data_IF_694457415740
#
_entry.id   IF_694457415740
#
_cell.length_a   1.000
_cell.length_b   1.000
_cell.length_c   1.000
_cell.angle_alpha   90.00
_cell.angle_beta   90.00
_cell.angle_gamma   90.00
#
_symmetry.space_group_name_H-M   'P 1'
#
loop_
_entity.id
_entity.type
_entity.pdbx_description
1 polymer ?
#
# COMPACT_ATOMS: atom_id res chain seq x y z
N UNK A 1 6.42 -6.54 -17.35
CA UNK A 1 6.25 -7.41 -15.99
C UNK A 1 6.67 -7.59 -15.10
N UNK A 2 7.43 -6.95 -13.88
CA UNK A 2 8.43 -7.88 -12.79
C UNK A 2 7.43 -9.11 -12.26
N UNK A 3 7.43 -9.70 -12.59
CA UNK A 3 7.25 -10.97 -11.68
C UNK A 3 7.83 -12.07 -12.31
N UNK A 4 8.33 -12.97 -11.67
CA UNK A 4 9.20 -14.49 -11.90
C UNK A 4 10.24 -14.78 -12.42
N UNK A 5 11.21 -13.92 -11.50
CA UNK A 5 13.02 -14.42 -11.59
C UNK A 5 13.71 -14.14 -10.83
N UNK A 6 13.09 -14.64 -9.31
CA UNK A 6 13.72 -15.01 -8.17
C UNK A 6 13.50 -15.92 -7.78
N UNK A 7 13.98 -17.52 -7.50
CA UNK A 7 13.43 -18.27 -7.18
C UNK A 7 13.15 -18.08 -5.71
N UNK A 8 11.69 -18.93 -5.56
CA UNK A 8 11.02 -18.66 -4.52
C UNK A 8 11.69 -19.24 -3.46
N UNK A 9 12.32 -19.29 -2.06
CA UNK A 9 12.98 -19.72 -1.30
C UNK A 9 12.28 -19.92 0.07
N UNK A 10 12.24 -20.72 1.13
CA UNK A 10 11.84 -20.79 2.06
C UNK A 10 12.16 -19.00 3.12
N UNK A 11 13.33 -18.60 2.69
CA UNK A 11 13.28 -17.80 3.82
C UNK A 11 13.04 -16.23 2.73
N UNK A 12 12.57 -16.20 1.42
CA UNK A 12 12.09 -14.89 0.79
C UNK A 12 10.71 -15.30 0.28
N UNK A 13 9.91 -15.92 1.05
CA UNK A 13 8.47 -16.91 0.09
C UNK A 13 7.60 -15.46 0.58
N UNK A 14 7.33 -15.39 1.90
CA UNK A 14 6.54 -14.19 2.62
C UNK A 14 6.98 -13.00 2.09
N UNK A 15 7.98 -12.33 1.88
CA UNK A 15 8.35 -11.25 1.05
C UNK A 15 7.92 -10.48 -0.16
N UNK A 16 8.02 -11.61 -0.88
CA UNK A 16 7.72 -12.20 -1.85
C UNK A 16 6.25 -11.90 -2.23
N UNK A 17 5.71 -12.00 -1.86
CA UNK A 17 4.16 -12.71 -1.81
C UNK A 17 3.85 -11.15 -1.44
N UNK A 18 4.37 -10.53 0.18
CA UNK A 18 4.02 -9.45 0.42
C UNK A 18 3.74 -8.58 -0.55
N UNK A 19 4.68 -8.31 -1.44
CA UNK A 19 5.45 -7.21 -2.70
C UNK A 19 4.25 -7.83 -3.67
N UNK A 20 3.98 -9.19 -4.50
CA UNK A 20 3.34 -9.15 -4.90
C UNK A 20 1.91 -8.87 -4.86
N UNK A 21 1.19 -8.85 -3.40
CA UNK A 21 0.01 -8.61 -2.93
C UNK A 21 0.19 -7.16 -3.14
N UNK A 22 0.88 -6.51 -2.76
CA UNK A 22 1.11 -4.82 -2.87
C UNK A 22 0.83 -4.21 -4.60
N UNK A 23 1.61 -4.75 -5.22
CA UNK A 23 1.12 -5.09 -6.70
C UNK A 23 0.03 -5.10 -7.24
N UNK A 24 -0.57 -6.47 -6.69
CA UNK A 24 -1.97 -6.38 -7.16
C UNK A 24 -2.66 -5.17 -6.46
N UNK A 25 -3.19 -4.44 -5.12
CA UNK A 25 -3.44 -3.72 -5.22
C UNK A 25 -3.29 -2.43 -5.90
N UNK A 26 -2.09 -2.33 -6.26
CA UNK A 26 -1.65 -1.05 -6.84
C UNK A 26 -2.33 -1.20 -8.81
N UNK A 27 -2.26 -2.58 -8.98
CA UNK A 27 -3.30 -2.58 -10.09
C UNK A 27 -4.77 -2.70 -10.29
N UNK A 28 -5.17 -2.76 -8.99
CA UNK A 28 -6.58 -3.16 -9.28
C UNK A 28 -7.07 -1.17 -9.23
N UNK A 29 -6.36 -0.66 -8.12
CA UNK A 29 -6.48 0.19 -7.88
C UNK A 29 -6.01 1.91 -9.22
N UNK A 30 -5.15 1.20 -9.75
CA UNK A 30 -4.97 1.67 -11.57
C UNK A 30 -6.33 1.59 -12.41
N UNK A 31 -6.91 0.17 -12.65
CA UNK A 31 -8.33 -0.22 -12.70
C UNK A 31 -8.82 0.97 -12.61
N UNK A 32 -9.58 1.02 -11.09
CA UNK A 32 -10.36 1.76 -10.89
C UNK A 32 -10.20 3.56 -11.10
N UNK A 33 -9.10 3.80 -11.11
CA UNK A 33 -9.01 5.20 -11.28
C UNK A 33 -9.41 5.50 -12.96
N UNK A 34 -8.41 4.46 -13.44
CA UNK A 34 -9.22 4.81 -15.46
C UNK A 34 -10.69 4.49 -15.45
N UNK A 35 -10.97 3.55 -15.05
CA UNK A 35 -12.64 3.14 -15.17
C UNK A 35 -13.81 4.51 -14.56
N UNK A 36 -13.12 5.05 -13.36
CA UNK A 36 -13.97 5.94 -12.58
C UNK A 36 -13.44 7.27 -12.72
N UNK A 37 -12.56 7.55 -13.53
CA UNK A 37 -11.82 8.69 -13.81
C UNK A 37 -12.33 10.08 -13.71
N UNK A 38 -13.40 10.13 -14.34
CA UNK A 38 -14.07 12.12 -14.26
C UNK A 38 -15.27 11.91 -12.95
N UNK A 39 -15.53 10.69 -12.37
CA UNK A 39 -15.77 11.32 -11.15
C UNK A 39 -15.23 11.16 -9.99
N UNK A 40 -13.64 11.06 -10.03
CA UNK A 40 -12.80 10.97 -9.22
C UNK A 40 -12.46 12.50 -9.18
N UNK A 41 -11.86 13.20 -10.78
CA UNK A 41 -11.55 14.34 -10.81
C UNK A 41 -12.52 15.32 -10.41
N UNK A 42 -13.68 14.69 -10.21
CA UNK A 42 -14.69 16.15 -9.77
C UNK A 42 -15.03 15.88 -8.02
N UNK A 43 -14.17 15.32 -7.54
CA UNK A 43 -14.39 15.00 -6.17
C UNK A 43 -15.44 14.00 -5.40
N UNK A 44 -15.69 13.25 -6.43
CA UNK A 44 -16.98 12.97 -5.98
C UNK A 44 -16.28 11.08 -5.56
N UNK A 45 -15.80 10.74 -5.48
CA UNK A 45 -14.84 9.47 -5.53
C UNK A 45 -13.79 9.04 -5.15
N UNK A 46 -13.37 8.54 -4.32
CA UNK A 46 -11.64 8.54 -3.53
C UNK A 46 -11.30 6.71 -3.97
N UNK A 47 -10.60 6.37 -4.40
CA UNK A 47 -10.30 4.90 -4.34
C UNK A 47 -9.35 4.75 -3.66
N UNK A 48 -9.14 3.56 -2.71
CA UNK A 48 -8.18 3.48 -1.45
C UNK A 48 -7.73 2.07 -1.84
N UNK A 49 -6.71 1.74 -1.52
CA UNK A 49 -6.26 0.63 -1.92
C UNK A 49 -5.31 0.06 -0.65
N UNK A 50 -5.85 -0.72 -0.16
CA UNK A 50 -5.28 -1.46 1.35
C UNK A 50 -5.11 -2.57 1.72
N UNK A 51 -4.10 -3.07 2.56
CA UNK A 51 -3.64 -4.39 2.96
C UNK A 51 -4.14 -4.60 4.02
N UNK A 52 -4.50 -5.85 4.48
CA UNK A 52 -4.60 -6.27 6.29
C UNK A 52 -3.66 -6.83 6.27
N UNK A 53 -3.06 -6.54 7.43
CA UNK A 53 -1.91 -6.94 7.91
C UNK A 53 -2.52 -8.07 9.32
N UNK A 54 -2.33 -8.74 9.38
CA UNK A 54 -2.52 -10.16 9.85
C UNK A 54 -1.49 -10.39 10.88
N UNK A 55 -0.36 -10.39 10.35
CA UNK A 55 1.07 -10.98 10.69
C UNK A 55 2.21 -9.65 11.00
N UNK A 56 1.68 -8.43 11.50
CA UNK A 56 2.69 -7.13 11.79
C UNK A 56 3.54 -7.14 10.84
N UNK A 57 3.08 -7.30 9.27
CA UNK A 57 4.79 -7.50 8.72
C UNK A 57 4.85 -5.77 8.36
N UNK A 58 4.10 -4.90 8.50
CA UNK A 58 4.33 -3.28 8.88
C UNK A 58 4.88 -3.01 9.82
N UNK A 59 5.02 -4.26 10.87
CA UNK A 59 5.60 -3.69 12.41
C UNK A 59 4.80 -2.62 12.89
N UNK A 60 3.29 -2.83 12.55
CA UNK A 60 2.24 -1.54 13.48
C UNK A 60 1.55 -2.17 14.30
N UNK A 61 1.94 -3.67 14.16
CA UNK A 61 0.32 -4.33 15.30
C UNK A 61 -0.53 -5.73 14.23
N UNK A 62 -0.77 -6.53 15.03
CA UNK A 62 -1.60 -7.23 14.37
C UNK A 62 -3.08 -6.68 13.72
N UNK A 63 -3.09 -7.07 12.86
CA UNK A 63 -5.03 -7.58 12.57
C UNK A 63 -5.08 -5.85 12.17
N UNK A 64 -3.94 -4.87 11.92
CA UNK A 64 -4.58 -3.86 10.79
C UNK A 64 -4.71 -3.87 9.58
N UNK A 65 -5.51 -2.53 9.30
CA UNK A 65 -5.38 -2.26 7.51
C UNK A 65 -4.36 -1.16 7.15
N UNK A 66 -3.33 -1.27 6.41
CA UNK A 66 -2.61 -0.23 6.20
C UNK A 66 -2.87 0.04 4.95
N UNK A 67 -3.50 1.50 4.69
CA UNK A 67 -3.35 2.09 3.35
C UNK A 67 -2.21 1.96 2.62
N UNK A 68 -1.95 1.40 1.29
CA UNK A 68 -0.48 1.94 0.24
C UNK A 68 -0.82 2.25 -0.41
N UNK A 69 -2.41 3.06 -0.98
CA UNK A 69 -2.19 3.61 -2.10
C UNK A 69 -3.25 4.25 -2.19
N UNK A 70 -3.61 5.77 -2.72
CA UNK A 70 -4.34 6.54 -2.87
C UNK A 70 -5.16 7.26 -4.08
N UNK A 71 -5.71 7.01 -5.27
CA UNK A 71 -6.17 7.22 -5.99
C UNK A 71 -4.99 7.21 -7.45
N UNK A 72 -3.76 5.91 -7.17
CA UNK A 72 -2.63 5.95 -7.69
C UNK A 72 -1.69 6.09 -6.50
N UNK A 73 -1.65 6.94 -6.34
CA UNK A 73 -0.74 7.87 -5.32
C UNK A 73 0.02 6.78 -4.38
N UNK A 74 1.31 6.44 -4.28
CA UNK A 74 2.15 5.10 -3.63
C UNK A 74 2.90 6.02 -2.46
N UNK A 75 3.28 7.08 -2.74
CA UNK A 75 4.03 7.81 -2.00
C UNK A 75 3.50 7.75 -0.34
N UNK A 76 4.08 7.50 1.09
CA UNK A 76 3.41 7.37 1.99
C UNK A 76 2.78 9.35 2.50
N UNK A 77 4.12 9.94 2.18
CA UNK A 77 3.79 11.58 3.01
C UNK A 77 2.80 12.30 2.17
N UNK A 78 2.88 11.67 0.97
CA UNK A 78 1.82 12.36 -0.10
C UNK A 78 0.50 12.04 0.03
N UNK A 79 0.77 10.75 0.45
CA UNK A 79 -0.84 10.17 0.91
C UNK A 79 -1.63 10.84 2.11
N UNK A 80 -0.47 11.00 3.21
CA UNK A 80 -1.24 11.85 4.58
C UNK A 80 -1.41 13.21 4.61
N UNK A 81 -0.89 13.97 3.50
CA UNK A 81 -1.43 15.22 2.95
C UNK A 81 -2.68 15.06 2.34
N UNK A 82 -3.40 14.21 1.59
CA UNK A 82 -4.54 14.52 1.11
C UNK A 82 -5.89 14.69 1.88
N UNK A 83 -6.68 15.46 1.79
CA UNK A 83 -8.00 15.97 2.09
C UNK A 83 -8.84 15.31 2.79
N UNK A 84 -8.77 13.81 2.33
CA UNK A 84 -9.58 13.31 2.91
C UNK A 84 -9.04 12.62 4.11
N UNK A 85 -7.85 12.71 4.93
CA UNK A 85 -7.44 11.95 5.56
C UNK A 85 -7.32 13.47 6.96
N UNK A 86 -7.43 14.80 6.26
CA UNK A 86 -7.24 15.61 7.15
C UNK A 86 -7.94 15.97 8.71
N UNK A 87 -8.99 15.26 8.92
CA UNK A 87 -9.40 15.29 9.72
C UNK A 87 -9.23 13.55 10.90
N UNK A 88 -8.06 13.20 10.72
CA UNK A 88 -7.42 12.22 11.23
C UNK A 88 -6.05 12.87 11.92
N UNK A 89 -5.99 12.32 12.94
CA UNK A 89 -4.50 13.03 13.75
C UNK A 89 -3.38 12.16 13.42
N UNK A 90 -2.04 13.09 12.94
CA UNK A 90 -1.09 12.56 12.65
C UNK A 90 -0.29 11.43 13.34
N UNK A 91 -0.93 10.90 14.66
CA UNK A 91 -0.04 9.60 14.99
C UNK A 91 -1.35 8.58 14.19
N UNK A 92 -2.45 8.46 14.43
CA UNK A 92 -2.67 7.78 13.49
C UNK A 92 -2.44 7.15 11.91
N UNK A 93 -2.50 8.28 11.41
CA UNK A 93 -2.19 8.46 10.03
C UNK A 93 -0.29 7.61 10.01
N UNK A 94 0.45 8.13 10.69
CA UNK A 94 1.60 7.15 11.12
C UNK A 94 1.59 5.24 11.44
N UNK A 95 0.48 5.26 11.53
CA UNK A 95 0.09 3.73 12.06
C UNK A 95 -0.54 3.51 10.72
N UNK A 96 -1.63 3.68 10.28
CA UNK A 96 -2.24 3.60 9.31
C UNK A 96 -1.99 3.53 7.52
N UNK A 97 -0.98 4.53 7.11
CA UNK A 97 -0.46 4.76 6.14
C UNK A 97 1.05 4.71 6.06
N UNK A 98 1.41 3.55 4.92
CA UNK A 98 2.59 2.79 4.89
C UNK A 98 2.52 2.12 3.60
N UNK A 99 3.85 1.99 3.41
CA UNK A 99 4.35 1.06 2.11
C UNK A 99 5.12 0.22 2.08
N UNK A 100 5.10 -1.36 2.37
CA UNK A 100 6.30 -2.00 2.38
C UNK A 100 7.52 -2.25 1.34
N UNK A 101 8.82 -1.59 1.95
CA UNK A 101 9.74 -1.52 1.07
C UNK A 101 10.70 -2.76 2.11
N UNK A 102 11.47 -3.45 1.01
CA UNK A 102 12.69 -4.84 1.59
C UNK A 102 13.79 -3.62 2.15
N UNK A 103 13.68 -4.69 3.27
CA UNK A 103 14.78 -4.60 4.11
C UNK A 103 16.07 -4.28 3.73
N UNK A 104 16.68 -3.16 3.37
CA UNK A 104 18.10 -3.69 2.83
C UNK A 104 19.31 -4.28 4.04
N UNK A 105 19.32 -5.48 3.42
CA UNK A 105 19.84 -6.39 4.61
C UNK A 105 21.51 -5.65 4.40
N UNK A 106 21.66 -4.91 5.27
CA UNK A 106 23.18 -4.54 5.13
C UNK A 106 23.85 -5.91 5.52
N UNK A 107 24.30 -6.52 3.81
CA UNK A 107 26.06 -8.01 4.36
C UNK A 107 26.70 -6.84 4.61
N UNK A 108 26.88 -7.04 5.85
CA UNK A 108 28.56 -6.72 6.50
C UNK A 108 29.57 -7.55 5.90
#
# INVERSE_FOLDING_TARGET
>A
MIGLSKEYTAENFEEILLLNAQKNIDYQVNFAVKTFKDIIRNGKLTVIGAYYDFKNEFGKGHGRMVIVNVNGETNKNKIKGLPVFEHISTEFKDVVIDRYSTKKIKFK
#
